data_IF_133090760226
#
_entry.id   IF_133090760226
#
_cell.length_a   1.000
_cell.length_b   1.000
_cell.length_c   1.000
_cell.angle_alpha   90.00
_cell.angle_beta   90.00
_cell.angle_gamma   90.00
#
_symmetry.space_group_name_H-M   'P 1'
#
loop_
_entity.id
_entity.type
_entity.pdbx_description
1 polymer ?
#
# COMPACT_ATOMS: atom_id res chain seq x y z
N UNK A 1 -6.93 7.85 5.44
CA UNK A 1 -5.24 7.75 5.73
C UNK A 1 -4.64 7.55 4.76
N UNK A 2 -3.34 7.86 4.33
CA UNK A 2 -2.88 7.13 2.76
C UNK A 2 -2.16 5.90 3.46
N UNK A 3 -1.62 5.23 2.47
CA UNK A 3 -0.60 4.21 2.62
C UNK A 3 0.21 4.10 1.65
N UNK A 4 1.67 3.65 1.84
CA UNK A 4 2.37 2.90 0.68
C UNK A 4 2.37 1.57 0.87
N UNK A 5 2.01 0.92 -0.37
CA UNK A 5 2.50 -0.94 -1.10
C UNK A 5 3.20 -0.89 -1.65
N UNK A 6 4.02 -1.92 -2.04
CA UNK A 6 5.18 -2.29 -2.79
C UNK A 6 4.31 -3.02 -3.75
N UNK A 7 4.17 -2.72 -5.38
CA UNK A 7 3.46 -3.73 -5.78
C UNK A 7 4.31 -4.54 -6.99
N UNK A 8 5.50 -4.38 -6.61
CA UNK A 8 6.54 -5.48 -7.56
C UNK A 8 8.18 -4.51 -7.13
N UNK A 9 9.11 -5.49 -7.46
CA UNK A 9 10.75 -5.40 -6.91
C UNK A 9 11.04 -4.19 -6.61
N UNK A 10 10.78 -3.31 -7.44
CA UNK A 10 10.80 -1.71 -7.74
C UNK A 10 10.32 -0.67 -7.67
N UNK A 11 8.95 -1.18 -7.50
CA UNK A 11 7.39 -0.10 -7.80
C UNK A 11 6.83 0.04 -6.50
N UNK A 12 6.53 0.98 -6.02
CA UNK A 12 5.73 1.66 -5.09
C UNK A 12 4.33 2.47 -5.23
N UNK A 13 3.17 2.31 -4.73
CA UNK A 13 2.21 3.05 -5.12
C UNK A 13 1.75 3.53 -3.67
N UNK A 14 1.47 4.90 -3.55
CA UNK A 14 0.82 5.62 -2.38
C UNK A 14 -0.51 5.53 -2.78
N UNK A 15 -1.72 5.23 -2.02
CA UNK A 15 -2.80 5.63 -1.79
C UNK A 15 -3.51 5.50 -0.91
N UNK A 16 -5.10 5.95 -0.75
CA UNK A 16 -5.81 5.05 0.34
C UNK A 16 -5.85 4.16 0.84
N UNK A 17 -5.26 4.35 2.08
CA UNK A 17 -5.91 2.79 2.74
C UNK A 17 -7.82 2.41 2.55
N UNK A 18 -7.99 1.05 2.08
CA UNK A 18 -9.26 0.35 1.78
C UNK A 18 -9.48 -0.89 3.06
N UNK A 19 -8.62 -1.99 2.75
CA UNK A 19 -8.47 -3.04 4.24
C UNK A 19 -7.09 -3.47 4.01
N UNK A 20 -6.98 -4.49 4.86
CA UNK A 20 -5.69 -5.35 5.22
C UNK A 20 -6.40 -6.75 4.99
N UNK A 21 -5.75 -7.59 3.64
CA UNK A 21 -6.18 -8.94 3.69
C UNK A 21 -5.38 -9.84 4.47
N UNK A 22 -6.35 -10.79 4.70
CA UNK A 22 -5.39 -12.06 5.51
C UNK A 22 -4.00 -12.53 5.72
N UNK A 23 -3.70 -12.54 4.45
CA UNK A 23 -2.15 -12.47 4.40
C UNK A 23 -1.06 -11.50 4.46
N UNK A 24 -1.71 -10.04 5.38
CA UNK A 24 -1.29 -8.86 5.67
C UNK A 24 -1.20 -7.96 4.53
N UNK A 25 -1.21 -7.94 3.17
CA UNK A 25 -0.89 -7.08 1.68
C UNK A 25 -2.42 -6.23 2.32
N UNK A 26 -1.80 -5.13 2.03
CA UNK A 26 -3.16 -3.99 2.13
C UNK A 26 -3.26 -3.87 0.45
N UNK A 27 -4.69 -3.63 0.73
CA UNK A 27 -5.44 -2.97 -0.65
C UNK A 27 -5.23 -1.47 0.09
N UNK A 28 -5.08 -0.52 -1.27
CA UNK A 28 -4.85 0.93 -1.68
C UNK A 28 -5.93 1.29 -2.49
N UNK A 29 -6.38 2.19 -2.59
CA UNK A 29 -7.07 2.86 -3.92
C UNK A 29 -6.36 4.69 -4.42
N UNK A 30 -5.97 4.34 -5.35
CA UNK A 30 -5.59 5.41 -6.11
C UNK A 30 -6.86 5.96 -7.29
N UNK A 31 -7.00 6.92 -7.15
CA UNK A 31 -8.57 7.15 -7.82
C UNK A 31 -9.45 6.39 -8.16
N UNK A 32 -9.56 5.82 -9.19
CA UNK A 32 -11.10 4.60 -9.71
C UNK A 32 -10.29 3.12 -9.12
N UNK A 33 -8.91 3.07 -8.94
CA UNK A 33 -8.36 1.72 -9.12
C UNK A 33 -7.82 1.42 -7.65
N UNK A 34 -8.02 0.14 -7.59
CA UNK A 34 -7.61 -0.60 -6.45
C UNK A 34 -6.27 -1.23 -6.50
N UNK A 35 -5.42 -1.28 -5.48
CA UNK A 35 -3.95 -2.30 -5.65
C UNK A 35 -3.48 -2.48 -4.42
N UNK A 36 -2.91 -3.85 -4.95
CA UNK A 36 -2.75 -5.02 -3.52
C UNK A 36 -1.77 -4.90 -3.40
N UNK A 37 -1.00 -4.98 -2.44
CA UNK A 37 0.80 -5.08 -2.32
C UNK A 37 0.96 -5.20 -0.64
N UNK A 38 2.36 -5.36 -0.48
CA UNK A 38 2.79 -5.57 0.78
C UNK A 38 2.89 -3.89 1.40
N UNK A 39 2.51 -3.73 2.73
CA UNK A 39 2.40 -2.21 3.42
C UNK A 39 4.56 -2.10 3.53
N UNK A 40 4.75 -0.79 2.82
CA UNK A 40 6.44 -0.36 2.85
C UNK A 40 6.36 -0.14 4.61
N UNK A 41 6.59 -0.83 5.25
CA UNK A 41 7.19 -0.25 6.95
C UNK A 41 8.10 0.36 6.99
N UNK A 42 8.70 1.59 7.11
CA UNK A 42 9.05 2.46 6.98
C UNK A 42 8.94 3.57 7.91
N UNK A 43 9.82 3.35 9.57
CA UNK A 43 9.85 4.72 10.52
C UNK A 43 10.49 5.67 9.46
N UNK A 44 9.89 6.14 8.51
CA UNK A 44 10.70 7.52 7.63
C UNK A 44 10.24 8.59 8.43
N UNK A 45 10.12 8.85 9.65
CA UNK A 45 9.72 9.88 10.17
C UNK A 45 10.93 10.50 11.46
N UNK A 46 12.12 10.54 10.65
CA UNK A 46 13.61 11.08 10.82
C UNK A 46 12.76 12.79 10.73
#
# INVERSE_FOLDING_TARGET
>A
MLRTIMIGNYSMVQGRYVKTLSDGRIVVRVGHRLHIGWPVTGDMAA
#
